data_IF_806080607381
#
_entry.id   IF_806080607381
#
_cell.length_a   1.000
_cell.length_b   1.000
_cell.length_c   1.000
_cell.angle_alpha   90.00
_cell.angle_beta   90.00
_cell.angle_gamma   90.00
#
_symmetry.space_group_name_H-M   'P 1'
#
loop_
_entity.id
_entity.type
_entity.pdbx_description
1 polymer ?
#
# COMPACT_ATOMS: atom_id res chain seq x y z
N UNK A 1 -19.57 9.96 15.18
CA UNK A 1 -18.57 10.01 15.09
C UNK A 1 -18.53 9.87 13.52
N UNK A 2 -17.89 10.22 12.63
CA UNK A 2 -18.21 10.47 11.15
C UNK A 2 -16.54 10.15 10.58
N UNK A 3 -16.23 9.12 10.30
CA UNK A 3 -14.37 8.60 9.48
C UNK A 3 -14.55 9.42 8.54
N UNK A 4 -13.51 10.72 8.61
CA UNK A 4 -13.20 11.84 7.89
C UNK A 4 -11.70 11.49 7.71
N UNK A 5 -11.29 9.91 7.41
CA UNK A 5 -10.10 9.78 6.87
C UNK A 5 -10.23 9.55 5.12
N UNK A 6 -9.47 10.39 4.68
CA UNK A 6 -9.67 10.29 3.36
C UNK A 6 -9.57 8.76 2.97
N UNK A 7 -10.13 8.15 1.84
CA UNK A 7 -9.96 6.65 1.22
C UNK A 7 -9.32 6.98 -0.02
N UNK A 8 -8.56 6.21 -0.68
CA UNK A 8 -8.11 6.16 -1.79
C UNK A 8 -8.29 5.03 -2.49
N UNK A 9 -8.92 5.11 -4.05
CA UNK A 9 -9.20 3.95 -4.17
C UNK A 9 -8.30 3.37 -4.46
N UNK A 10 -8.04 1.91 -4.84
CA UNK A 10 -6.84 1.00 -5.20
C UNK A 10 -7.69 -0.33 -6.00
N UNK A 11 -7.37 -0.89 -6.96
CA UNK A 11 -7.19 -1.85 -7.34
C UNK A 11 -6.37 -3.19 -7.03
N UNK A 12 -6.87 -4.27 -6.65
CA UNK A 12 -6.70 -5.21 -5.97
C UNK A 12 -5.53 -5.78 -7.34
N UNK A 13 -4.51 -6.24 -7.35
CA UNK A 13 -3.47 -6.70 -8.30
C UNK A 13 -3.64 -8.09 -8.15
N UNK A 14 -4.33 -9.03 -7.69
CA UNK A 14 -4.20 -10.17 -7.70
C UNK A 14 -5.85 -10.44 -8.57
N UNK A 15 -7.20 -9.78 -8.14
CA UNK A 15 -8.40 -10.27 -8.31
C UNK A 15 -8.91 -8.82 -9.26
N UNK A 16 -8.02 -8.04 -9.54
CA UNK A 16 -8.90 -6.98 -10.20
C UNK A 16 -10.27 -6.18 -9.53
N UNK A 17 -10.29 -6.45 -8.53
CA UNK A 17 -11.46 -5.98 -8.21
C UNK A 17 -10.95 -4.19 -7.20
N UNK A 18 -11.92 -3.40 -7.62
CA UNK A 18 -11.51 -1.73 -6.91
C UNK A 18 -12.01 -1.74 -5.44
N UNK A 19 -11.22 -1.28 -4.70
CA UNK A 19 -11.42 -1.55 -3.36
C UNK A 19 -10.77 0.38 -2.57
N UNK A 20 -11.14 0.25 -1.83
CA UNK A 20 -10.58 1.47 -1.19
C UNK A 20 -9.71 1.56 -0.01
N UNK A 21 -8.79 1.93 0.29
CA UNK A 21 -8.18 2.10 1.32
C UNK A 21 -7.18 3.16 2.14
N UNK A 22 -7.40 3.55 3.65
CA UNK A 22 -7.08 4.86 4.54
C UNK A 22 -5.60 4.67 3.99
N UNK A 23 -4.89 5.67 4.08
CA UNK A 23 -3.14 6.50 4.19
C UNK A 23 -3.30 5.51 5.66
N UNK A 24 -2.02 4.95 5.80
CA UNK A 24 -1.79 4.14 7.09
C UNK A 24 -1.22 5.45 7.91
N UNK A 25 -1.35 5.69 9.51
CA UNK A 25 -1.14 6.51 10.11
C UNK A 25 0.30 6.35 10.52
N UNK A 26 0.63 5.76 10.30
CA UNK A 26 2.13 5.47 10.44
C UNK A 26 3.04 6.63 9.84
N UNK A 27 3.09 7.91 10.19
CA UNK A 27 3.26 9.12 9.55
C UNK A 27 4.52 9.92 10.72
N UNK A 28 4.78 9.26 11.61
CA UNK A 28 5.74 9.39 12.85
C UNK A 28 6.72 9.02 13.03
N UNK A 29 7.38 7.46 12.23
CA UNK A 29 8.67 7.17 12.63
C UNK A 29 9.41 7.00 11.43
N UNK A 30 9.94 7.38 10.68
CA UNK A 30 10.72 7.62 9.09
C UNK A 30 11.33 6.13 8.36
N UNK A 31 9.97 5.63 8.45
CA UNK A 31 9.94 4.30 7.64
C UNK A 31 8.73 4.85 5.90
N UNK A 32 9.67 5.17 5.13
CA UNK A 32 9.50 5.33 3.92
C UNK A 32 7.98 4.13 3.30
N UNK A 33 7.18 4.48 2.92
CA UNK A 33 6.42 4.24 1.41
C UNK A 33 5.87 3.14 0.78
N UNK A 34 5.26 2.03 2.19
CA UNK A 34 4.50 0.91 2.09
C UNK A 34 3.99 0.32 2.94
N UNK A 35 2.49 1.16 2.59
CA UNK A 35 1.35 0.11 3.42
C UNK A 35 1.15 -0.87 3.02
N UNK A 36 1.15 -2.07 4.17
CA UNK A 36 0.35 -3.73 3.85
C UNK A 36 -0.93 -3.33 3.56
N UNK A 37 -1.68 -3.99 2.79
CA UNK A 37 -3.33 -4.24 2.53
C UNK A 37 -3.50 -5.52 2.29
N UNK A 38 -4.41 -6.07 2.89
CA UNK A 38 -5.29 -7.23 2.11
C UNK A 38 -6.38 -7.17 1.26
N UNK A 39 -6.98 -7.70 0.09
CA UNK A 39 -7.55 -7.26 -0.40
C UNK A 39 -9.04 -8.37 0.33
N UNK A 40 -10.09 -7.51 0.41
CA UNK A 40 -11.36 -7.59 0.64
C UNK A 40 -12.17 -8.76 -0.08
N UNK A 41 -11.79 -9.11 -1.56
CA UNK A 41 -11.98 -9.76 -1.98
C UNK A 41 -11.34 -11.32 -2.04
N UNK A 42 -10.06 -11.40 -2.66
CA UNK A 42 -9.76 -12.75 -2.86
C UNK A 42 -9.01 -13.16 -1.42
N UNK A 43 -8.57 -12.39 -0.40
CA UNK A 43 -7.63 -12.15 0.80
C UNK A 43 -6.35 -12.41 0.00
N UNK A 44 -5.95 -11.63 -1.04
CA UNK A 44 -4.71 -11.55 -1.11
C UNK A 44 -3.80 -10.70 -0.39
N UNK A 45 -2.70 -10.58 0.18
CA UNK A 45 -1.63 -9.73 0.58
C UNK A 45 -1.16 -9.13 -0.61
N UNK A 46 -1.34 -7.49 0.04
CA UNK A 46 -0.43 -6.48 -1.14
C UNK A 46 -0.18 -5.34 -0.76
N UNK A 47 0.70 -4.65 -1.30
CA UNK A 47 1.79 -3.53 -1.12
C UNK A 47 1.13 -2.34 -1.65
N UNK A 48 0.58 -1.49 -0.38
CA UNK A 48 0.35 0.01 -0.79
C UNK A 48 1.01 1.05 -0.70
N UNK A 49 1.73 1.66 -2.11
CA UNK A 49 2.01 2.68 -2.22
C UNK A 49 1.37 4.12 -2.59
N UNK A 50 1.93 5.06 -1.68
CA UNK A 50 1.21 6.13 -1.85
C UNK A 50 1.45 7.56 -2.44
N UNK A 51 1.37 7.73 -4.14
CA UNK A 51 2.40 8.67 -4.05
C UNK A 51 1.80 10.69 -3.85
N UNK A 52 2.73 10.98 -3.16
CA UNK A 52 2.08 12.22 -2.64
C UNK A 52 2.42 12.94 -3.80
N UNK A 53 2.95 12.90 -4.84
CA UNK A 53 2.82 13.62 -5.99
C UNK A 53 2.09 13.43 -6.89
N UNK A 54 0.96 12.61 -6.45
CA UNK A 54 -0.24 12.33 -7.19
C UNK A 54 -1.61 12.46 -6.58
N UNK A 55 -1.41 12.48 -5.14
CA UNK A 55 -2.18 12.36 -3.89
C UNK A 55 -3.24 10.62 -4.43
N UNK A 56 -2.70 10.06 -5.10
CA UNK A 56 -2.98 9.00 -5.13
C UNK A 56 -2.38 7.59 -4.69
N UNK A 57 -3.13 6.32 -4.22
CA UNK A 57 -2.64 5.14 -3.49
C UNK A 57 -2.81 4.12 -4.63
N UNK A 58 -1.94 2.98 -4.85
CA UNK A 58 -1.63 2.20 -5.71
C UNK A 58 -1.68 1.03 -4.88
N UNK A 59 -2.03 -0.09 -5.41
CA UNK A 59 -1.79 -1.32 -5.00
C UNK A 59 -0.85 -2.65 -6.53
N UNK A 60 0.54 -3.12 -5.53
CA UNK A 60 0.88 -3.70 -6.12
C UNK A 60 1.44 -5.34 -5.46
N UNK A 61 1.61 -6.23 -6.01
CA UNK A 61 1.89 -7.41 -5.79
C UNK A 61 3.12 -7.52 -4.97
N UNK A 62 3.31 -8.39 -3.99
CA UNK A 62 4.39 -8.62 -3.08
C UNK A 62 5.70 -9.66 -3.55
N UNK A 63 5.09 -10.22 -4.79
CA UNK A 63 6.20 -10.99 -5.61
C UNK A 63 6.92 -10.22 -6.22
N UNK A 64 6.36 -8.91 -6.68
CA UNK A 64 7.66 -8.06 -7.58
C UNK A 64 8.49 -6.63 -6.62
N UNK A 65 8.09 -6.89 -5.68
CA UNK A 65 8.51 -5.99 -4.73
C UNK A 65 10.06 -6.96 -3.79
N UNK A 66 10.68 -7.10 -4.99
CA UNK A 66 12.29 -8.39 -5.49
C UNK A 66 12.93 -7.59 -3.99
N UNK A 67 13.48 -8.33 -3.34
CA UNK A 67 14.47 -8.22 -2.32
C UNK A 67 15.59 -6.85 -2.58
N UNK A 68 15.37 -6.07 -2.24
CA UNK A 68 16.92 -4.81 -1.35
C UNK A 68 17.24 -5.53 -0.55
N UNK A 69 17.96 -6.44 -0.69
CA UNK A 69 19.24 -7.19 0.00
C UNK A 69 19.83 -5.65 0.33
N UNK A 70 20.08 -5.25 1.24
CA UNK A 70 20.69 -3.43 1.42
C UNK A 70 22.32 -4.12 1.36
N UNK A 71 23.15 -3.01 0.61
CA UNK A 71 24.57 -3.62 0.58
C UNK A 71 25.03 -4.12 1.86
N UNK A 72 25.28 -5.51 1.94
CA UNK A 72 26.22 -5.58 3.09
C UNK A 72 27.57 -5.00 3.00
N UNK A 73 27.59 -4.03 4.08
CA UNK A 73 28.77 -3.24 4.44
C UNK A 73 30.07 -4.71 4.56
N UNK A 74 30.60 -4.37 3.41
CA UNK A 74 31.95 -5.46 4.01
C UNK A 74 33.19 -4.41 4.77
#
# INVERSE_FOLDING_TARGET
MEDTRKRYEITCPYCGKVQYACKPIFHGLGIADAGHGTCLGCKGAMRLVFSERLQAMKAERWEEAGIYEGPEEK
#
